data_IF_917042670109
#
_entry.id   IF_917042670109
#
_cell.length_a   1.000
_cell.length_b   1.000
_cell.length_c   1.000
_cell.angle_alpha   90.00
_cell.angle_beta   90.00
_cell.angle_gamma   90.00
#
_symmetry.space_group_name_H-M   'P 1'
#
loop_
_entity.id
_entity.type
_entity.pdbx_description
1 polymer ?
#
# COMPACT_ATOMS: atom_id res chain seq x y z
N UNK A 1 -17.59 -7.29 -22.72
CA UNK A 1 -16.47 -7.31 -21.56
C UNK A 1 -15.80 -9.12 -21.56
N UNK A 2 -14.22 -8.80 -21.64
CA UNK A 2 -13.59 -10.23 -21.49
C UNK A 2 -13.64 -11.16 -20.38
N UNK A 3 -13.87 -12.16 -20.34
CA UNK A 3 -13.53 -13.20 -18.84
C UNK A 3 -12.44 -13.07 -18.10
N UNK A 4 -11.67 -11.75 -17.25
CA UNK A 4 -10.25 -11.68 -16.35
C UNK A 4 -9.98 -13.10 -16.06
N UNK A 5 -8.98 -13.76 -16.74
CA UNK A 5 -8.56 -15.14 -15.99
C UNK A 5 -7.50 -13.93 -14.85
N UNK A 6 -8.65 -15.08 -13.47
CA UNK A 6 -7.84 -14.95 -11.85
C UNK A 6 -6.25 -14.80 -11.79
N UNK A 7 -5.32 -13.89 -11.44
CA UNK A 7 -4.17 -14.31 -11.09
C UNK A 7 -3.82 -15.29 -10.44
N UNK A 8 -2.68 -16.36 -10.01
CA UNK A 8 -2.59 -17.10 -9.19
C UNK A 8 -2.92 -16.32 -7.81
N UNK A 9 -2.37 -15.51 -7.69
CA UNK A 9 -2.62 -14.96 -6.29
C UNK A 9 -4.34 -15.11 -5.98
N UNK A 10 -4.89 -14.72 -7.05
CA UNK A 10 -6.30 -14.32 -6.81
C UNK A 10 -6.98 -15.80 -6.42
N UNK A 11 -6.09 -17.00 -7.11
CA UNK A 11 -7.09 -17.83 -7.39
C UNK A 11 -6.40 -18.62 -5.91
N UNK A 12 -5.19 -18.82 -5.20
CA UNK A 12 -5.29 -18.78 -3.84
C UNK A 12 -5.86 -18.38 -2.37
N UNK A 13 -5.97 -17.36 -3.13
CA UNK A 13 -7.11 -16.65 -1.50
C UNK A 13 -8.08 -17.11 -2.04
N UNK A 14 -8.55 -17.42 -3.34
CA UNK A 14 -10.04 -18.26 -2.80
C UNK A 14 -10.16 -19.42 -2.70
N UNK A 15 -9.23 -20.01 -2.31
CA UNK A 15 -8.95 -22.08 -2.47
C UNK A 15 -8.75 -21.16 -0.05
N UNK A 16 -7.93 -20.33 0.07
CA UNK A 16 -7.80 -20.47 1.56
C UNK A 16 -8.93 -19.62 2.11
N UNK A 17 -10.16 -18.79 1.56
CA UNK A 17 -11.68 -18.78 1.67
C UNK A 17 -12.37 -19.59 2.27
N UNK A 18 -12.13 -21.22 1.06
CA UNK A 18 -12.95 -22.16 1.33
C UNK A 18 -12.88 -22.74 2.59
N UNK A 19 -11.88 -22.49 3.31
CA UNK A 19 -11.15 -23.26 4.42
C UNK A 19 -11.90 -23.46 5.43
N UNK A 20 -13.07 -22.56 5.52
CA UNK A 20 -13.64 -22.04 6.64
C UNK A 20 -12.86 -21.24 8.02
N UNK A 21 -12.12 -20.45 7.38
CA UNK A 21 -10.89 -19.74 8.19
C UNK A 21 -12.09 -18.23 9.01
N UNK A 22 -11.86 -18.98 10.29
CA UNK A 22 -12.54 -17.54 11.43
C UNK A 22 -11.94 -16.24 10.84
N UNK A 23 -13.10 -15.50 10.50
CA UNK A 23 -13.07 -13.98 10.87
C UNK A 23 -11.71 -13.08 11.54
N UNK A 24 -11.63 -13.58 12.58
CA UNK A 24 -10.24 -13.06 13.33
C UNK A 24 -8.79 -13.37 12.46
N UNK A 25 -8.87 -14.35 11.85
CA UNK A 25 -7.51 -14.99 11.09
C UNK A 25 -7.31 -14.16 10.08
N UNK A 26 -8.57 -14.02 9.30
CA UNK A 26 -8.40 -12.97 8.05
C UNK A 26 -7.92 -12.08 7.94
N UNK A 27 -8.59 -11.28 9.37
CA UNK A 27 -7.72 -9.85 10.04
C UNK A 27 -6.62 -9.92 10.05
N UNK A 28 -6.18 -10.89 11.15
CA UNK A 28 -4.24 -11.20 11.14
C UNK A 28 -4.00 -11.12 9.96
N UNK A 29 -4.71 -11.75 8.71
CA UNK A 29 -3.82 -12.21 7.11
C UNK A 29 -3.66 -10.42 6.77
N UNK A 30 -5.02 -9.58 6.88
CA UNK A 30 -5.01 -8.48 6.48
C UNK A 30 -3.99 -7.60 6.98
N UNK A 31 -3.83 -7.65 8.28
CA UNK A 31 -2.97 -6.71 9.02
C UNK A 31 -1.33 -7.56 8.36
N UNK A 32 -1.01 -8.32 8.45
CA UNK A 32 -0.03 -8.56 7.71
C UNK A 32 0.66 -8.28 6.59
N UNK A 33 -0.14 -8.60 5.77
CA UNK A 33 -0.30 -8.03 4.31
C UNK A 33 0.19 -6.46 4.42
N UNK A 34 -0.87 -5.77 5.00
CA UNK A 34 -0.72 -4.24 5.47
C UNK A 34 0.62 -3.62 6.14
N UNK A 35 1.28 -4.72 6.69
CA UNK A 35 2.65 -4.15 7.13
C UNK A 35 3.49 -4.50 6.43
N UNK A 36 3.56 -5.70 6.08
CA UNK A 36 4.54 -5.78 4.65
C UNK A 36 4.67 -4.87 3.04
N UNK A 37 3.56 -4.58 3.02
CA UNK A 37 3.29 -3.35 2.07
C UNK A 37 3.47 -1.86 2.66
N UNK A 38 3.38 -1.84 3.65
CA UNK A 38 3.97 -0.45 4.51
C UNK A 38 5.61 -0.38 4.53
N UNK A 39 6.13 -1.33 5.09
CA UNK A 39 7.42 -1.35 5.17
C UNK A 39 8.07 -1.57 3.55
N UNK A 40 7.52 -2.14 2.73
CA UNK A 40 8.16 -2.01 1.27
C UNK A 40 8.49 -0.76 0.75
N UNK A 41 7.08 -0.13 1.39
CA UNK A 41 6.35 1.46 1.03
C UNK A 41 7.66 2.71 1.32
N UNK A 42 7.97 2.11 2.71
CA UNK A 42 8.76 3.06 3.32
C UNK A 42 10.32 2.77 2.91
N UNK A 43 10.58 1.48 2.93
CA UNK A 43 11.88 0.99 2.35
C UNK A 43 12.21 1.62 0.91
N UNK A 44 10.97 1.72 -0.06
CA UNK A 44 11.40 2.57 -1.53
C UNK A 44 11.52 3.90 -1.38
N UNK A 45 10.90 4.67 -0.42
CA UNK A 45 10.62 6.10 0.13
C UNK A 45 12.09 6.82 0.50
N UNK A 46 12.88 5.90 1.24
CA UNK A 46 14.07 6.27 2.23
C UNK A 46 15.16 6.04 0.48
N UNK A 47 14.91 4.76 -0.37
CA UNK A 47 15.86 4.71 -1.15
C UNK A 47 15.74 6.21 -2.26
N UNK A 48 14.75 6.26 -2.78
CA UNK A 48 14.51 7.28 -3.49
C UNK A 48 14.64 8.97 -2.78
N UNK A 49 14.48 8.81 -1.55
CA UNK A 49 14.90 9.84 -1.26
C UNK A 49 16.50 10.27 -0.70
N UNK A 50 17.30 9.14 -0.60
CA UNK A 50 18.38 9.13 -1.08
C UNK A 50 19.14 9.57 -2.39
N UNK A 51 18.44 8.46 -3.58
CA UNK A 51 18.93 9.05 -4.72
C UNK A 51 18.73 10.49 -5.10
N UNK A 52 17.46 10.70 -5.03
CA UNK A 52 16.86 12.12 -5.18
C UNK A 52 17.73 13.25 -4.37
N UNK A 53 18.47 13.14 -3.30
CA UNK A 53 18.89 13.81 -2.36
C UNK A 53 17.65 14.84 -1.90
N UNK A 54 16.47 14.68 -1.63
CA UNK A 54 15.46 14.61 -1.16
C UNK A 54 15.92 15.51 0.31
N UNK A 55 15.49 16.82 0.64
CA UNK A 55 15.88 17.26 2.41
C UNK A 55 14.39 17.81 2.60
N UNK A 56 14.76 17.74 3.97
CA UNK A 56 13.06 18.40 4.75
C UNK A 56 12.80 19.56 4.19
N UNK A 57 12.59 20.15 3.44
CA UNK A 57 12.26 21.23 2.79
C UNK A 57 11.59 20.14 1.55
N UNK A 58 11.68 19.52 0.72
CA UNK A 58 10.94 18.74 -0.17
C UNK A 58 10.07 17.76 0.52
N UNK A 59 10.71 17.15 1.58
CA UNK A 59 9.06 16.65 2.47
C UNK A 59 8.12 17.53 3.06
N UNK A 60 8.63 18.63 3.67
CA UNK A 60 7.87 19.48 4.23
C UNK A 60 7.07 20.19 2.43
N UNK A 61 7.41 20.46 1.39
CA UNK A 61 6.86 20.82 0.49
C UNK A 61 5.94 19.86 0.00
N UNK A 62 6.11 17.93 0.01
CA UNK A 62 4.88 17.39 -0.51
C UNK A 62 3.63 17.01 0.98
N UNK A 63 4.56 16.97 2.23
CA UNK A 63 3.29 17.14 3.53
C UNK A 63 2.20 18.48 2.91
N UNK A 64 2.83 19.53 2.85
CA UNK A 64 1.89 20.15 2.80
C UNK A 64 1.47 20.78 1.14
N UNK A 65 1.68 19.62 0.23
CA UNK A 65 0.98 19.99 -1.27
C UNK A 65 -0.39 19.43 -1.45
N UNK A 66 -1.09 18.78 -0.56
CA UNK A 66 -2.60 18.92 -0.56
C UNK A 66 -3.26 20.36 0.14
N UNK A 67 -2.68 21.20 1.01
CA UNK A 67 -3.03 22.61 1.33
C UNK A 67 -3.21 23.05 -0.02
N UNK A 68 -2.53 23.06 -0.87
CA UNK A 68 -2.07 24.59 -1.85
C UNK A 68 -3.18 24.16 -2.88
N UNK A 69 -4.36 23.44 -2.69
CA UNK A 69 -5.89 23.53 -3.10
C UNK A 69 -6.99 24.23 -2.76
N UNK A 70 -6.90 24.32 -1.53
CA UNK A 70 -8.10 25.31 -0.87
C UNK A 70 -7.91 26.80 -0.40
N UNK A 71 -6.43 27.20 -0.92
CA UNK A 71 -6.66 28.72 -1.08
C UNK A 71 -7.34 29.00 -2.16
N UNK A 72 -7.92 28.63 -3.28
CA UNK A 72 -8.03 29.13 -4.44
C UNK A 72 -9.82 29.39 -4.30
N UNK A 73 -10.11 29.94 -3.58
CA UNK A 73 -11.73 30.18 -3.84
C UNK A 73 -12.00 31.04 -3.78
#
# INVERSE_FOLDING_TARGET
MGAHVLSNMQKELLKLYSTEIPDAQLQEIKYLLSNYFAEKASDEMDRLSDENKWDDQTMNQWANEHNRHQDHH
#
